data_IF_769072627936
#
_entry.id   IF_769072627936
#
_cell.length_a   1.000
_cell.length_b   1.000
_cell.length_c   1.000
_cell.angle_alpha   90.00
_cell.angle_beta   90.00
_cell.angle_gamma   90.00
#
_symmetry.space_group_name_H-M   'P 1'
#
loop_
_entity.id
_entity.type
_entity.pdbx_description
1 polymer ?
#
# COMPACT_ATOMS: atom_id res chain seq x y z
N UNK A 1 -12.38 -7.91 -7.20
CA UNK A 1 -10.95 -7.30 -6.71
C UNK A 1 -10.13 -6.61 -7.04
N UNK A 2 -9.64 -5.51 -6.62
CA UNK A 2 -8.42 -4.12 -7.64
C UNK A 2 -7.33 -5.02 -7.87
N UNK A 3 -6.64 -5.17 -8.65
CA UNK A 3 -5.20 -5.13 -8.23
C UNK A 3 -4.70 -3.74 -7.81
N UNK A 4 -3.55 -3.77 -7.50
CA UNK A 4 -2.88 -2.51 -6.68
C UNK A 4 -1.11 -3.20 -6.21
N UNK A 5 -0.41 -1.81 -6.95
CA UNK A 5 0.29 -1.49 -5.82
C UNK A 5 0.66 -0.46 -4.64
N UNK A 6 1.33 -0.85 -3.48
CA UNK A 6 1.15 -0.32 -2.46
C UNK A 6 2.53 -0.23 -1.24
N UNK A 7 2.47 0.71 -0.70
CA UNK A 7 3.76 1.38 0.18
C UNK A 7 3.41 1.00 1.34
N UNK A 8 4.16 0.31 2.55
CA UNK A 8 4.08 0.30 3.66
C UNK A 8 5.27 0.97 4.81
N UNK A 9 5.13 1.57 5.48
CA UNK A 9 6.07 1.76 6.88
C UNK A 9 5.96 1.96 7.73
N UNK A 10 7.19 1.96 8.77
CA UNK A 10 6.91 1.59 9.85
C UNK A 10 6.67 3.30 10.68
N UNK A 11 6.92 3.24 11.95
CA UNK A 11 6.25 4.32 12.58
C UNK A 11 7.54 5.69 12.77
N UNK A 12 8.49 4.94 12.32
CA UNK A 12 9.31 6.06 11.90
C UNK A 12 9.76 6.84 10.62
N UNK A 13 8.81 6.07 9.61
CA UNK A 13 9.08 6.28 8.24
C UNK A 13 10.52 6.10 7.45
N UNK A 14 10.68 5.05 8.19
CA UNK A 14 12.50 4.56 7.60
C UNK A 14 12.80 3.35 7.12
N UNK A 15 11.38 2.49 6.83
CA UNK A 15 11.36 1.41 6.12
C UNK A 15 10.71 1.49 5.28
N UNK A 16 10.76 1.09 3.97
CA UNK A 16 9.58 1.04 2.81
C UNK A 16 9.54 -0.52 2.24
N UNK A 17 8.60 -0.74 2.17
CA UNK A 17 7.60 -2.31 1.80
C UNK A 17 6.77 -1.90 0.31
N UNK A 18 7.19 -2.30 -0.53
CA UNK A 18 6.56 -2.28 -2.11
C UNK A 18 6.08 -3.51 -2.13
N UNK A 19 4.76 -4.05 -2.11
CA UNK A 19 4.05 -4.98 -2.26
C UNK A 19 2.98 -5.08 -3.55
N UNK A 20 2.50 -5.67 -3.74
CA UNK A 20 1.42 -6.26 -5.03
C UNK A 20 0.02 -7.20 -4.72
N UNK A 21 -0.82 -6.65 -4.95
CA UNK A 21 -2.47 -7.39 -4.08
C UNK A 21 -3.48 -7.50 -5.00
N UNK A 22 -4.05 -8.12 -4.98
CA UNK A 22 -5.43 -7.91 -5.69
C UNK A 22 -6.22 -7.72 -4.77
N UNK A 23 -6.44 -7.59 -3.59
CA UNK A 23 -6.89 -7.01 -2.43
C UNK A 23 -6.16 -6.44 -1.51
N UNK A 24 -6.63 -5.31 -1.92
CA UNK A 24 -5.86 -4.16 -0.74
C UNK A 24 -5.82 -3.92 0.95
N UNK A 25 -7.56 -4.06 0.78
CA UNK A 25 -7.70 -4.01 2.51
C UNK A 25 -7.18 -5.03 3.52
N UNK A 26 -7.48 -6.33 2.97
CA UNK A 26 -7.10 -7.60 3.37
C UNK A 26 -5.73 -7.63 3.16
N UNK A 27 -5.02 -7.19 2.44
CA UNK A 27 -3.42 -7.23 2.54
C UNK A 27 -2.55 -6.13 3.75
N UNK A 28 -3.37 -5.05 3.60
CA UNK A 28 -2.90 -3.95 4.92
C UNK A 28 -3.48 -4.35 6.23
N UNK A 29 -4.45 -5.38 6.51
CA UNK A 29 -5.24 -5.51 7.91
C UNK A 29 -3.73 -6.41 8.04
N UNK A 30 -3.59 -7.95 6.80
CA UNK A 30 -2.69 -8.58 7.35
C UNK A 30 -1.32 -8.11 7.81
N UNK A 31 -0.89 -6.81 7.27
CA UNK A 31 0.48 -6.26 7.81
C UNK A 31 0.13 -5.89 8.91
N UNK A 32 -1.07 -5.18 9.39
CA UNK A 32 -1.15 -4.41 10.91
C UNK A 32 -1.32 -5.30 11.56
N UNK A 33 -2.04 -6.16 11.21
CA UNK A 33 -1.54 -7.15 12.62
C UNK A 33 -0.86 -8.76 12.73
N UNK A 34 0.06 -8.40 11.80
CA UNK A 34 1.23 -9.23 11.64
C UNK A 34 1.24 -10.52 11.18
N UNK A 35 0.41 -10.66 10.85
CA UNK A 35 -0.48 -12.25 10.05
C UNK A 35 0.27 -12.42 8.56
N UNK A 36 1.14 -11.16 8.45
CA UNK A 36 1.80 -11.36 6.54
C UNK A 36 2.96 -12.00 7.22
N UNK A 37 4.22 -11.90 6.21
CA UNK A 37 5.10 -12.58 6.35
C UNK A 37 6.36 -11.82 6.52
N UNK A 38 7.55 -12.46 7.42
CA UNK A 38 8.50 -12.29 8.21
C UNK A 38 8.79 -10.71 8.13
N UNK A 39 9.20 -10.43 6.72
CA UNK A 39 9.90 -9.11 6.49
C UNK A 39 9.05 -7.76 7.28
N UNK A 40 7.53 -7.65 7.01
CA UNK A 40 6.62 -6.92 7.49
C UNK A 40 6.57 -6.64 9.02
N UNK A 41 6.66 -7.98 9.30
CA UNK A 41 6.36 -7.97 10.83
C UNK A 41 7.66 -7.66 11.52
N UNK A 42 8.98 -8.53 10.99
CA UNK A 42 9.91 -7.74 11.31
C UNK A 42 11.05 -6.29 11.83
N UNK A 43 10.17 -5.56 10.99
CA UNK A 43 10.00 -4.21 10.95
C UNK A 43 8.69 -3.20 11.14
N UNK A 44 7.64 -3.96 11.35
CA UNK A 44 6.48 -3.34 12.10
C UNK A 44 6.00 -2.55 10.99
N UNK A 45 6.06 -3.01 10.08
CA UNK A 45 5.44 -2.04 8.53
C UNK A 45 3.57 -2.41 8.86
N UNK A 46 3.04 -1.09 9.27
CA UNK A 46 1.94 -1.16 10.31
C UNK A 46 1.12 0.34 9.05
N UNK A 47 2.10 0.98 8.40
CA UNK A 47 0.77 2.29 8.15
C UNK A 47 1.30 2.09 6.52
N UNK A 48 -0.52 2.14 5.68
CA UNK A 48 0.08 2.36 4.81
C UNK A 48 -0.24 3.79 4.01
N UNK A 49 1.18 4.09 3.40
CA UNK A 49 1.32 5.26 2.87
C UNK A 49 1.15 5.70 1.91
N UNK A 50 1.03 4.69 0.53
CA UNK A 50 0.54 5.04 -1.02
C UNK A 50 0.39 3.64 -1.09
N UNK A 51 -0.70 3.60 -2.28
CA UNK A 51 -1.29 3.11 -3.02
C UNK A 51 -1.78 3.38 -4.74
N UNK A 52 -1.57 2.37 -5.45
CA UNK A 52 -2.09 2.99 -6.77
C UNK A 52 -2.98 1.81 -7.64
N UNK A 53 -3.95 1.93 -8.22
CA UNK A 53 -4.77 1.16 -8.52
C UNK A 53 -4.73 0.56 -10.16
N UNK A 54 -4.53 -0.59 -10.25
CA UNK A 54 -4.54 -1.13 -11.66
C UNK A 54 -5.46 -1.77 -12.25
N UNK A 55 -5.89 -2.10 -13.51
CA UNK A 55 -6.98 -2.26 -14.39
C UNK A 55 -6.42 -4.20 -14.30
N UNK A 56 -4.90 -4.14 -14.41
CA UNK A 56 -4.56 -5.93 -14.71
C UNK A 56 -3.76 -6.40 -13.59
N UNK A 57 -3.38 -7.31 -12.98
CA UNK A 57 -2.18 -7.74 -12.21
C UNK A 57 -1.01 -7.63 -13.06
N UNK A 58 -0.98 -8.23 -13.80
CA UNK A 58 0.42 -8.01 -14.61
C UNK A 58 0.86 -6.44 -14.89
N UNK A 59 -0.02 -5.45 -14.86
CA UNK A 59 0.57 -3.56 -15.10
C UNK A 59 0.71 -3.90 -13.37
N UNK A 60 0.01 -4.38 -12.34
CA UNK A 60 0.78 -3.89 -11.06
C UNK A 60 1.76 -4.80 -10.75
N UNK A 61 2.45 -5.83 -11.17
CA UNK A 61 3.15 -6.53 -10.71
C UNK A 61 4.73 -5.88 -11.86
N UNK A 62 4.31 -5.39 -12.82
CA UNK A 62 5.50 -4.67 -13.88
C UNK A 62 5.80 -3.52 -13.12
N UNK A 63 4.82 -2.67 -12.30
CA UNK A 63 5.49 -1.42 -11.26
C UNK A 63 5.67 -1.48 -10.75
N UNK A 64 5.50 -2.48 -9.48
CA UNK A 64 6.19 -3.24 -8.39
C UNK A 64 7.47 -3.44 -8.36
N UNK A 65 7.96 -3.87 -9.91
CA UNK A 65 9.06 -4.73 -9.73
C UNK A 65 9.91 -3.23 -10.28
N UNK A 66 9.44 -2.10 -10.83
CA UNK A 66 9.90 -1.17 -11.13
C UNK A 66 10.25 -0.35 -10.04
N UNK A 67 9.38 -0.06 -9.10
CA UNK A 67 9.69 0.91 -7.95
C UNK A 67 10.58 0.27 -6.97
N UNK A 68 10.84 -0.77 -7.33
CA UNK A 68 12.06 -1.78 -6.27
C UNK A 68 12.92 -1.26 -6.59
N UNK A 69 13.15 -0.95 -8.00
CA UNK A 69 14.77 -0.15 -8.51
C UNK A 69 15.08 1.15 -8.65
N UNK A 70 14.13 2.05 -8.35
CA UNK A 70 14.28 3.28 -7.83
C UNK A 70 14.57 3.45 -6.90
N UNK A 71 15.50 4.84 -6.93
CA UNK A 71 16.19 5.49 -5.97
C UNK A 71 15.12 6.07 -4.40
N UNK A 72 15.60 5.75 -3.50
CA UNK A 72 14.77 6.15 -2.33
C UNK A 72 14.12 7.53 -2.42
N UNK A 73 14.80 8.21 -3.03
CA UNK A 73 14.22 9.83 -2.93
C UNK A 73 13.15 9.60 -4.43
N UNK A 74 13.16 9.14 -5.17
CA UNK A 74 12.02 9.14 -6.55
C UNK A 74 11.11 8.53 -5.25
N UNK A 75 11.28 7.40 -4.47
CA UNK A 75 10.05 6.73 -4.06
C UNK A 75 9.46 7.81 -2.86
N UNK A 76 10.14 8.63 -2.31
CA UNK A 76 9.56 9.40 -1.63
C UNK A 76 8.72 10.80 -2.43
N UNK A 77 9.55 10.96 -3.68
CA UNK A 77 8.42 11.88 -3.92
C UNK A 77 7.13 11.51 -5.18
N UNK A 78 7.03 10.43 -5.16
CA UNK A 78 5.71 9.61 -5.24
C UNK A 78 4.78 9.56 -4.36
N UNK A 79 4.98 9.34 -3.07
CA UNK A 79 4.03 9.25 -2.03
C UNK A 79 3.89 10.61 -1.64
N UNK A 80 5.34 11.57 -1.35
CA UNK A 80 3.87 12.73 -1.18
C UNK A 80 3.52 13.72 -2.20
N UNK A 81 3.56 13.61 -3.65
CA UNK A 81 2.31 14.05 -4.32
C UNK A 81 0.81 13.88 -3.54
N UNK A 82 0.34 12.46 -3.58
CA UNK A 82 -0.54 12.30 -2.84
C UNK A 82 -0.91 12.02 -1.38
N UNK A 83 0.10 11.98 -0.91
CA UNK A 83 0.33 11.91 0.94
C UNK A 83 1.33 12.73 1.43
N UNK A 84 1.23 13.85 1.27
CA UNK A 84 2.39 15.03 2.35
C UNK A 84 2.62 14.41 3.54
N UNK A 85 1.98 14.31 4.55
CA UNK A 85 1.79 14.15 5.64
C UNK A 85 2.34 12.90 5.93
N UNK A 86 2.49 11.71 5.31
CA UNK A 86 2.83 10.45 5.30
C UNK A 86 1.64 10.14 6.61
N UNK A 87 0.37 10.37 6.15
CA UNK A 87 -0.72 9.53 7.02
C UNK A 87 -0.90 8.31 6.33
N UNK A 88 -1.73 7.61 7.56
CA UNK A 88 -2.12 6.40 7.55
C UNK A 88 -3.19 5.95 6.23
N UNK A 89 -3.22 5.80 5.15
CA UNK A 89 -4.45 5.88 4.04
C UNK A 89 -5.57 4.70 4.68
N UNK A 90 -5.26 3.56 5.98
CA UNK A 90 -5.97 2.29 5.63
C UNK A 90 -7.63 3.04 5.56
N UNK A 91 -7.65 3.94 6.68
CA UNK A 91 -9.17 4.42 6.57
C UNK A 91 -10.07 4.89 5.29
N UNK A 92 -9.02 5.60 4.58
CA UNK A 92 -9.63 6.28 3.28
C UNK A 92 -10.02 4.52 2.26
N UNK A 93 -8.93 3.66 2.29
CA UNK A 93 -9.47 2.30 1.69
C UNK A 93 -10.39 2.06 1.83
N UNK A 94 -10.81 2.10 3.52
CA UNK A 94 -11.79 1.00 3.74
C UNK A 94 -12.90 1.74 3.75
N UNK A 95 -12.79 3.16 3.40
CA UNK A 95 -13.97 4.38 3.34
C UNK A 95 -14.63 4.16 1.70
N UNK A 96 -13.43 3.55 0.60
CA UNK A 96 -14.31 3.60 -0.51
C UNK A 96 -14.35 2.11 -0.66
N UNK A 97 -14.12 1.16 -0.42
CA UNK A 97 -14.27 -0.08 -0.02
C UNK A 97 -16.09 0.21 0.15
N UNK A 98 -16.48 0.36 1.52
CA UNK A 98 -17.71 0.45 2.22
C UNK A 98 -18.59 1.88 1.05
N UNK A 99 -18.29 2.56 0.62
CA UNK A 99 -18.29 3.23 -0.35
C UNK A 99 -19.22 2.61 -1.37
N UNK A 100 -18.44 1.95 -2.16
CA UNK A 100 -18.97 0.86 -3.26
C UNK A 100 -20.39 0.02 -2.31
N UNK A 101 -20.02 -0.24 -1.37
CA UNK A 101 -20.92 -1.16 -0.79
C UNK A 101 -22.39 -0.48 -0.86
N UNK A 102 -22.21 0.69 -0.15
CA UNK A 102 -23.32 1.70 0.21
C UNK A 102 -24.22 1.91 -1.26
N UNK A 103 -23.43 1.94 -1.83
CA UNK A 103 -24.03 2.13 -3.44
C UNK A 103 -24.95 1.53 -4.03
N UNK A 104 -24.82 -0.11 -3.67
CA UNK A 104 -25.48 -1.10 -3.86
C UNK A 104 -26.99 -0.86 -3.27
N UNK A 105 -27.24 -0.32 -2.00
CA UNK A 105 -28.40 -0.09 -1.26
C UNK A 105 -29.53 0.94 -2.13
#
# INVERSE_FOLDING_TARGET
MQPCVYMMTNKRNETLYIGVTSNLVQRVWQHKNEVADGFTKKYGLHTLIWYELHTTMESAITREKALKFWKRIAKLRIIEQINPDWRDLYNEVIGLDSGLRQNDD
#
